data_IF_327038115317
#
_entry.id   IF_327038115317
#
_cell.length_a   1.000
_cell.length_b   1.000
_cell.length_c   1.000
_cell.angle_alpha   90.00
_cell.angle_beta   90.00
_cell.angle_gamma   90.00
#
_symmetry.space_group_name_H-M   'P 1'
#
loop_
_entity.id
_entity.type
_entity.pdbx_description
1 polymer ?
#
# COMPACT_ATOMS: atom_id res chain seq x y z
N UNK A 1 -32.13 -1.24 9.30
CA UNK A 1 -31.58 -2.14 8.52
C UNK A 1 -31.07 -3.37 8.92
N UNK A 2 -30.72 -3.60 9.73
CA UNK A 2 -29.70 -4.40 10.65
C UNK A 2 -30.75 -4.77 12.07
N UNK A 3 -31.50 -3.42 12.48
CA UNK A 3 -32.43 -3.76 13.71
C UNK A 3 -33.81 -4.15 13.64
N UNK A 4 -33.67 -4.01 12.22
CA UNK A 4 -35.41 -4.88 11.43
C UNK A 4 -35.32 -6.38 10.95
N UNK A 5 -33.92 -6.49 10.54
CA UNK A 5 -33.42 -7.91 9.74
C UNK A 5 -32.98 -9.27 10.70
N UNK A 6 -32.48 -8.33 11.81
CA UNK A 6 -31.21 -9.17 12.92
C UNK A 6 -29.70 -8.75 12.40
N UNK A 7 -29.04 -9.49 12.95
CA UNK A 7 -27.27 -9.30 12.64
C UNK A 7 -27.21 -10.07 11.60
N UNK A 8 -27.87 -10.69 10.32
CA UNK A 8 -27.12 -11.35 9.30
C UNK A 8 -28.64 -11.40 8.27
N UNK A 9 -28.49 -11.00 7.73
CA UNK A 9 -29.41 -10.39 6.18
C UNK A 9 -28.96 -10.82 4.80
N UNK A 10 -29.38 -10.92 3.72
CA UNK A 10 -28.83 -10.40 2.38
C UNK A 10 -29.21 -9.38 1.78
N UNK A 11 -29.18 -8.72 1.39
CA UNK A 11 -29.65 -7.93 -0.12
C UNK A 11 -29.07 -7.91 -1.32
N UNK A 12 -30.18 -7.60 -2.25
CA UNK A 12 -29.87 -8.20 -3.67
C UNK A 12 -29.73 -6.50 -4.02
N UNK A 13 -28.23 -6.52 -4.69
CA UNK A 13 -27.44 -5.74 -5.63
C UNK A 13 -27.67 -5.88 -7.00
N UNK A 14 -28.97 -5.18 -7.46
CA UNK A 14 -29.18 -5.49 -9.13
C UNK A 14 -29.12 -7.13 -9.31
N UNK A 15 -28.12 -7.41 -10.05
CA UNK A 15 -27.95 -8.77 -10.29
C UNK A 15 -27.81 -9.94 -9.01
N UNK A 16 -26.63 -9.76 -8.42
CA UNK A 16 -25.98 -10.11 -7.32
C UNK A 16 -26.41 -10.12 -5.79
N UNK A 17 -26.22 -10.70 -5.35
CA UNK A 17 -26.98 -11.36 -4.13
C UNK A 17 -25.29 -10.94 -3.24
N UNK A 18 -26.19 -9.92 -2.00
CA UNK A 18 -24.90 -9.58 -1.07
C UNK A 18 -25.36 -9.78 0.37
N UNK A 19 -24.09 -10.48 1.05
CA UNK A 19 -24.46 -11.23 2.48
C UNK A 19 -24.25 -10.18 3.29
N UNK A 20 -25.13 -9.67 4.63
CA UNK A 20 -24.76 -8.21 5.31
C UNK A 20 -24.51 -9.22 6.77
N UNK A 21 -23.27 -9.05 7.50
CA UNK A 21 -23.16 -9.56 9.20
C UNK A 21 -23.03 -8.32 10.13
N UNK A 22 -24.01 -7.97 10.43
CA UNK A 22 -23.32 -7.05 11.74
C UNK A 22 -23.51 -7.23 12.56
N UNK A 23 -23.12 -8.53 12.69
CA UNK A 23 -22.46 -9.35 14.18
C UNK A 23 -20.71 -9.51 14.35
N UNK A 24 -20.08 -9.07 15.74
CA UNK A 24 -18.98 -9.27 15.46
C UNK A 24 -18.63 -11.20 15.48
N UNK A 25 -19.32 -11.73 16.76
CA UNK A 25 -18.99 -13.10 16.43
C UNK A 25 -18.92 -13.90 15.07
N UNK A 26 -19.95 -13.37 14.33
CA UNK A 26 -19.95 -14.07 13.50
C UNK A 26 -19.29 -13.27 12.27
N UNK A 27 -18.56 -11.80 12.41
CA UNK A 27 -17.19 -11.70 11.49
C UNK A 27 -16.09 -12.19 11.61
N UNK A 28 -16.05 -12.57 13.00
CA UNK A 28 -14.64 -13.39 13.45
C UNK A 28 -14.76 -14.97 13.26
N UNK A 29 -15.96 -15.59 12.82
CA UNK A 29 -16.19 -16.80 12.32
C UNK A 29 -15.91 -16.78 11.30
N UNK A 30 -16.30 -15.74 10.05
CA UNK A 30 -16.16 -15.31 8.79
C UNK A 30 -14.39 -15.30 8.45
N UNK A 31 -13.39 -14.59 9.15
CA UNK A 31 -12.35 -14.06 8.90
C UNK A 31 -11.32 -15.38 9.98
N UNK A 32 -11.88 -16.69 10.64
CA UNK A 32 -11.37 -17.20 11.27
C UNK A 32 -11.18 -18.50 10.21
N UNK A 33 -12.56 -19.14 10.27
CA UNK A 33 -13.14 -20.74 9.77
C UNK A 33 -13.43 -20.44 8.60
N UNK A 34 -14.00 -19.45 7.87
CA UNK A 34 -14.29 -19.45 6.59
C UNK A 34 -13.67 -18.40 5.88
N UNK A 35 -11.97 -18.14 6.40
CA UNK A 35 -11.34 -17.02 5.32
C UNK A 35 -11.24 -17.28 4.25
N UNK A 36 -11.04 -18.56 3.95
CA UNK A 36 -10.59 -18.67 2.28
C UNK A 36 -11.75 -18.24 1.35
N UNK A 37 -13.05 -18.58 1.35
CA UNK A 37 -14.77 -18.46 0.63
C UNK A 37 -14.52 -17.23 0.54
N UNK A 38 -14.70 -16.68 1.99
CA UNK A 38 -14.64 -14.71 2.24
C UNK A 38 -13.39 -14.25 1.12
N UNK A 39 -12.60 -14.58 1.59
CA UNK A 39 -11.43 -13.56 1.03
C UNK A 39 -11.51 -13.49 -0.80
N UNK A 40 -12.85 -14.13 -1.48
CA UNK A 40 -13.01 -14.39 -3.01
C UNK A 40 -13.40 -13.33 -3.35
N UNK A 41 -12.45 -12.24 -3.86
CA UNK A 41 -13.60 -10.83 -4.12
C UNK A 41 -15.11 -11.28 -5.24
N UNK A 42 -16.11 -10.87 -5.66
CA UNK A 42 -17.01 -10.84 -6.65
C UNK A 42 -16.65 -10.25 -7.83
N UNK A 43 -16.44 -11.04 -8.83
CA UNK A 43 -16.04 -10.30 -10.39
C UNK A 43 -16.45 -9.52 -10.74
N UNK A 44 -16.03 -8.23 -11.14
CA UNK A 44 -16.63 -6.68 -11.43
C UNK A 44 -16.04 -6.48 -12.50
N UNK A 45 -16.38 -6.40 -13.83
CA UNK A 45 -16.11 -5.82 -15.29
C UNK A 45 -15.08 -4.76 -14.82
N UNK A 46 -15.61 -3.55 -14.64
CA UNK A 46 -14.32 -2.61 -14.26
C UNK A 46 -12.99 -2.70 -13.07
N UNK A 47 -13.32 -3.46 -12.54
CA UNK A 47 -12.36 -4.54 -11.93
C UNK A 47 -10.99 -5.05 -12.67
N UNK A 48 -11.45 -5.74 -13.89
CA UNK A 48 -10.66 -6.50 -14.26
C UNK A 48 -10.04 -6.13 -15.21
N UNK A 49 -10.56 -4.08 -16.02
CA UNK A 49 -9.90 -3.34 -16.44
C UNK A 49 -9.40 -2.46 -15.59
N UNK A 50 -9.31 -2.37 -14.05
CA UNK A 50 -8.08 -1.20 -13.61
C UNK A 50 -7.27 -2.02 -12.81
N UNK A 51 -7.65 -3.44 -12.73
CA UNK A 51 -6.48 -4.41 -12.37
C UNK A 51 -5.60 -4.91 -13.09
N UNK A 52 -5.50 -4.86 -14.41
CA UNK A 52 -4.75 -4.91 -15.48
C UNK A 52 -4.68 -7.07 -15.57
N UNK A 53 -6.63 -7.04 -15.71
CA UNK A 53 -7.05 -8.49 -15.72
C UNK A 53 -6.22 -9.49 -14.34
N UNK A 54 -6.41 -9.20 -13.30
CA UNK A 54 -6.66 -9.11 -11.69
C UNK A 54 -4.86 -8.87 -11.42
N UNK A 55 -3.70 -8.62 -12.08
CA UNK A 55 -2.56 -8.51 -11.26
C UNK A 55 -2.85 -7.45 -10.11
N UNK A 56 -3.44 -6.69 -9.79
CA UNK A 56 -3.40 -5.48 -8.79
C UNK A 56 -3.58 -6.80 -7.43
N UNK A 57 -2.48 -6.54 -6.36
CA UNK A 57 -3.13 -7.73 -4.96
C UNK A 57 -4.43 -7.25 -4.99
N UNK A 58 -5.01 -6.18 -4.82
CA UNK A 58 -6.24 -6.04 -4.04
C UNK A 58 -7.74 -6.24 -4.16
N UNK A 59 -7.16 -6.59 -5.77
CA UNK A 59 -8.64 -6.64 -6.30
C UNK A 59 -8.00 -8.42 -6.92
N UNK A 60 -7.12 -9.03 -6.33
CA UNK A 60 -6.98 -10.47 -7.14
C UNK A 60 -7.54 -11.66 -6.65
N UNK A 61 -8.25 -12.55 -6.82
CA UNK A 61 -8.93 -13.64 -6.25
C UNK A 61 -7.37 -14.29 -5.25
N UNK A 62 -8.68 -14.83 -4.23
CA UNK A 62 -7.65 -15.81 -3.49
C UNK A 62 -6.94 -16.94 -3.81
N UNK A 63 -5.28 -17.29 -4.08
CA UNK A 63 -4.38 -17.84 -4.42
C UNK A 63 -3.16 -18.00 -4.21
N UNK A 64 -2.62 -18.40 -5.06
CA UNK A 64 -1.04 -18.73 -4.92
C UNK A 64 -0.10 -17.31 -5.25
N UNK A 65 -0.41 -16.96 -6.19
CA UNK A 65 -0.50 -15.47 -7.12
C UNK A 65 -0.77 -14.45 -5.83
N UNK A 66 -1.73 -14.16 -5.02
CA UNK A 66 -2.19 -13.06 -3.88
C UNK A 66 -1.36 -13.62 -2.81
N UNK A 67 -1.43 -15.14 -2.61
CA UNK A 67 0.03 -15.53 -1.41
C UNK A 67 1.44 -14.73 -1.51
N UNK A 68 1.69 -15.48 -2.66
CA UNK A 68 3.15 -14.73 -2.93
C UNK A 68 3.52 -13.17 -3.24
N UNK A 69 2.20 -12.41 -3.94
CA UNK A 69 2.35 -10.94 -3.90
C UNK A 69 2.28 -10.48 -2.76
N UNK A 70 1.27 -10.95 -1.71
CA UNK A 70 1.36 -10.15 -0.06
C UNK A 70 2.93 -10.06 0.39
N UNK A 71 3.26 -11.62 0.39
CA UNK A 71 4.72 -11.80 0.77
C UNK A 71 5.77 -10.59 0.12
N UNK A 72 5.83 -10.41 -0.99
CA UNK A 72 6.62 -9.35 -1.22
C UNK A 72 6.11 -8.31 -0.92
N UNK A 73 5.18 -7.81 -0.67
CA UNK A 73 4.69 -6.75 -0.91
C UNK A 73 4.93 -6.65 1.00
N UNK A 74 4.55 -7.26 1.64
CA UNK A 74 5.13 -7.00 3.00
C UNK A 74 6.56 -7.25 3.52
N UNK A 75 7.41 -7.95 2.67
CA UNK A 75 8.70 -7.72 3.25
C UNK A 75 9.49 -6.13 2.33
N UNK A 76 9.06 -6.24 1.17
CA UNK A 76 9.56 -5.16 0.52
C UNK A 76 8.86 -3.91 0.89
N UNK A 77 8.29 -3.21 1.20
CA UNK A 77 7.15 -2.07 1.81
C UNK A 77 6.49 -1.62 2.95
N UNK A 78 6.13 -2.76 3.29
CA UNK A 78 5.52 -3.04 4.91
C UNK A 78 6.24 -3.71 5.89
N UNK A 79 7.42 -3.63 5.77
CA UNK A 79 8.54 -4.16 7.16
C UNK A 79 8.48 -3.07 7.94
N UNK A 80 8.52 -3.33 9.35
CA UNK A 80 9.00 -2.36 10.19
C UNK A 80 10.12 -1.76 10.10
N UNK A 81 11.38 -2.36 9.41
CA UNK A 81 12.21 -1.27 9.33
C UNK A 81 12.44 -0.25 8.03
N UNK A 82 11.23 -1.09 7.17
CA UNK A 82 11.13 0.12 5.73
C UNK A 82 10.35 1.47 6.16
N UNK A 83 9.33 1.36 7.29
CA UNK A 83 8.60 2.12 7.89
C UNK A 83 9.44 3.01 8.83
N UNK A 84 10.30 2.51 9.39
CA UNK A 84 11.21 2.64 10.03
C UNK A 84 11.82 4.02 9.59
N UNK A 85 12.48 3.84 8.34
CA UNK A 85 13.42 4.62 6.95
C UNK A 85 12.45 5.67 6.44
N UNK A 86 11.42 5.62 6.30
CA UNK A 86 10.15 6.05 6.03
C UNK A 86 10.08 7.06 6.92
N UNK A 87 10.14 7.23 7.97
CA UNK A 87 9.48 7.82 9.16
C UNK A 87 10.32 9.55 9.48
N UNK A 88 11.20 9.25 8.86
CA UNK A 88 12.04 11.01 8.59
C UNK A 88 11.34 11.60 7.72
N UNK A 89 11.09 10.70 6.69
CA UNK A 89 10.45 11.60 5.36
C UNK A 89 8.93 12.08 5.43
N UNK A 90 8.25 11.24 5.85
CA UNK A 90 6.82 11.25 6.34
C UNK A 90 6.82 12.52 7.35
N UNK A 91 7.52 13.01 8.81
CA UNK A 91 7.76 13.63 8.89
C UNK A 91 8.16 15.36 8.29
N UNK A 92 8.65 15.06 7.24
CA UNK A 92 8.85 16.39 6.59
C UNK A 92 7.91 16.33 5.40
N UNK A 93 7.36 15.36 5.12
CA UNK A 93 6.09 15.82 4.30
C UNK A 93 4.62 16.80 5.15
N UNK A 94 4.83 16.48 6.28
CA UNK A 94 3.27 16.54 7.18
C UNK A 94 4.10 18.01 7.21
N UNK A 95 5.12 18.46 7.67
CA UNK A 95 5.67 19.66 8.35
C UNK A 95 6.01 20.49 6.66
N UNK A 96 6.09 20.55 5.99
CA UNK A 96 5.99 21.08 4.48
C UNK A 96 4.13 21.27 4.21
N UNK A 97 3.94 20.28 4.46
CA UNK A 97 2.47 20.96 4.31
C UNK A 97 1.17 21.46 5.52
N UNK A 98 2.01 22.01 6.50
CA UNK A 98 2.00 22.90 7.52
C UNK A 98 2.25 24.17 7.04
N UNK A 99 3.15 24.28 7.05
CA UNK A 99 3.91 25.33 6.52
C UNK A 99 3.40 26.11 5.06
N UNK A 100 2.71 24.83 3.77
CA UNK A 100 1.94 25.84 3.09
C UNK A 100 0.23 26.23 3.17
N UNK A 101 -0.14 25.80 4.44
CA UNK A 101 -1.02 25.98 5.35
C UNK A 101 -0.74 27.14 5.90
N UNK A 102 0.44 27.79 6.39
CA UNK A 102 0.51 28.54 7.12
C UNK A 102 0.87 29.90 6.20
N UNK A 103 1.42 29.42 5.24
CA UNK A 103 1.75 30.77 4.20
C UNK A 103 0.41 31.67 3.58
N UNK A 104 -0.39 30.07 3.11
CA UNK A 104 -2.25 30.76 3.10
C UNK A 104 -2.43 31.43 3.84
N UNK A 105 -2.70 31.34 5.23
CA UNK A 105 -3.05 31.95 6.64
C UNK A 105 -2.45 33.22 6.41
N UNK A 106 -0.91 33.46 6.55
CA UNK A 106 0.13 34.53 6.64
C UNK A 106 -0.56 35.46 5.28
N UNK A 107 -0.82 34.72 4.25
CA UNK A 107 -0.93 36.12 2.92
C UNK A 107 -2.17 36.69 3.25
N UNK A 108 -3.76 35.63 3.36
CA UNK A 108 -4.79 36.62 3.53
C UNK A 108 -4.94 37.22 4.65
N UNK A 109 -4.52 37.18 5.62
CA UNK A 109 -4.23 38.10 6.72
C UNK A 109 -3.55 39.62 6.58
N UNK A 110 -3.34 40.14 5.10
CA UNK A 110 -2.81 40.93 4.45
C UNK A 110 -4.58 41.98 4.09
N UNK A 111 -5.42 41.05 3.96
CA UNK A 111 -6.48 41.38 2.96
C UNK A 111 -7.68 41.79 4.07
N UNK A 112 -7.62 40.92 5.19
CA UNK A 112 -8.88 41.07 6.35
C UNK A 112 -8.39 40.90 7.36
N UNK A 113 -9.33 42.13 7.98
CA UNK A 113 -9.17 42.68 9.60
C UNK A 113 -9.08 41.61 10.67
N UNK A 114 -10.32 40.12 10.51
CA UNK A 114 -10.14 39.43 11.71
C UNK A 114 -9.10 38.31 11.30
N UNK A 115 -8.40 37.78 12.13
CA UNK A 115 -6.98 36.97 12.16
C UNK A 115 -7.39 35.32 11.72
N UNK A 116 -8.65 35.00 11.00
CA UNK A 116 -8.93 33.61 10.65
C UNK A 116 -9.05 33.46 9.24
N UNK A 117 -8.87 32.45 8.81
CA UNK A 117 -8.90 32.56 6.84
C UNK A 117 -9.55 30.73 7.22
N UNK A 118 -10.82 30.80 5.71
CA UNK A 118 -11.24 29.67 6.11
C UNK A 118 -10.33 29.06 4.99
N UNK A 119 -10.48 27.34 5.26
CA UNK A 119 -9.73 26.60 4.43
C UNK A 119 -10.83 25.53 3.91
N UNK A 120 -10.76 25.18 2.76
CA UNK A 120 -11.12 24.07 2.50
C UNK A 120 -10.19 23.04 2.57
N UNK A 121 -10.34 21.99 3.81
CA UNK A 121 -9.54 20.97 4.10
C UNK A 121 -10.00 19.54 3.16
N UNK A 122 -10.53 19.37 2.21
CA UNK A 122 -11.20 18.18 1.38
C UNK A 122 -10.21 17.86 0.91
N UNK A 123 -9.24 18.13 0.06
CA UNK A 123 -8.18 18.54 -0.83
C UNK A 123 -6.79 17.78 -0.46
N UNK A 124 -6.73 18.60 0.67
CA UNK A 124 -5.51 18.59 1.88
C UNK A 124 -5.03 17.40 1.91
N UNK A 125 -5.77 15.78 2.47
CA UNK A 125 -5.58 15.19 3.14
C UNK A 125 -5.25 13.97 1.92
N UNK A 126 -5.79 14.52 0.46
CA UNK A 126 -5.34 13.80 -0.47
C UNK A 126 -4.15 14.03 -1.00
N UNK A 127 -3.93 15.23 -1.11
CA UNK A 127 -2.47 15.58 -1.54
C UNK A 127 -1.65 14.95 -0.69
N UNK A 128 -1.57 14.99 0.58
CA UNK A 128 -0.57 14.59 1.40
C UNK A 128 -0.57 13.22 1.27
N UNK A 129 -1.66 12.12 1.42
CA UNK A 129 -1.74 11.10 0.78
C UNK A 129 -0.69 10.38 -0.54
N UNK A 130 -1.07 11.46 -1.54
CA UNK A 130 -0.04 11.42 -2.49
C UNK A 130 1.53 12.14 -2.53
N UNK A 131 1.65 12.84 -2.08
CA UNK A 131 3.08 13.17 -1.99
C UNK A 131 4.42 11.86 -0.96
N UNK A 132 3.44 11.52 -0.02
CA UNK A 132 3.62 9.99 0.45
C UNK A 132 3.92 8.30 -0.16
N UNK A 133 2.52 8.80 -0.83
CA UNK A 133 2.77 7.33 -1.89
C UNK A 133 3.82 7.83 -2.88
N UNK A 134 4.08 8.82 -3.19
CA UNK A 134 4.61 8.83 -4.38
C UNK A 134 6.36 8.67 -3.95
N UNK A 135 6.66 9.30 -2.60
CA UNK A 135 8.29 9.08 -1.83
C UNK A 135 8.28 7.71 -1.54
N UNK A 136 7.19 6.95 -0.93
CA UNK A 136 7.61 5.53 -0.83
C UNK A 136 7.62 4.72 -2.45
N UNK A 137 7.25 5.23 -3.35
CA UNK A 137 7.49 4.59 -4.46
C UNK A 137 9.16 4.55 -4.93
N UNK A 138 9.52 5.75 -4.83
CA UNK A 138 10.73 6.66 -5.26
C UNK A 138 11.59 6.00 -4.06
N UNK A 139 11.57 6.16 -3.27
CA UNK A 139 12.99 5.19 -2.08
C UNK A 139 12.98 3.98 -2.45
N UNK A 140 12.20 3.05 -3.06
CA UNK A 140 12.06 1.63 -3.59
C UNK A 140 12.81 1.41 -4.11
N UNK A 141 12.86 2.48 -5.75
CA UNK A 141 13.47 2.19 -6.73
C UNK A 141 15.19 2.62 -6.71
N UNK A 142 15.49 3.54 -5.74
CA UNK A 142 16.61 3.80 -5.58
C UNK A 142 17.61 2.38 -4.73
N UNK A 143 17.08 1.59 -3.97
CA UNK A 143 17.40 0.31 -2.80
C UNK A 143 17.46 -0.72 -4.09
N UNK A 144 16.29 -0.71 -5.27
CA UNK A 144 16.53 -1.86 -6.06
C UNK A 144 17.46 -1.77 -6.94
N UNK A 145 17.83 -0.61 -7.21
CA UNK A 145 19.30 0.08 -8.18
C UNK A 145 20.24 -0.34 -7.16
N UNK A 146 20.26 -0.14 -6.05
CA UNK A 146 22.18 -0.41 -5.16
C UNK A 146 22.29 -2.27 -4.90
N UNK A 147 20.83 -2.66 -4.54
CA UNK A 147 20.88 -4.46 -4.57
C UNK A 147 21.08 -5.01 -5.68
N UNK A 148 20.53 -4.82 -7.05
CA UNK A 148 20.79 -4.98 -8.14
C UNK A 148 22.42 -4.98 -8.49
N UNK A 149 22.98 -3.61 -7.90
CA UNK A 149 24.72 -3.87 -8.16
C UNK A 149 25.40 -4.12 -6.87
N UNK A 150 25.17 -4.70 -5.77
CA UNK A 150 25.61 -5.16 -4.98
C UNK A 150 25.36 -6.55 -5.31
N UNK A 151 24.59 -7.47 -5.57
CA UNK A 151 24.07 -8.72 -5.97
C UNK A 151 25.34 -9.12 -7.22
N UNK A 152 25.14 -8.16 -8.30
CA UNK A 152 26.11 -8.24 -9.44
C UNK A 152 27.74 -8.21 -9.12
N UNK A 153 27.98 -7.41 -8.33
CA UNK A 153 29.33 -7.30 -7.77
C UNK A 153 29.57 -8.70 -6.58
N UNK A 154 29.03 -9.26 -5.96
CA UNK A 154 28.97 -10.22 -5.19
C UNK A 154 29.35 -11.30 -6.17
N UNK A 155 28.39 -11.32 -7.00
CA UNK A 155 28.39 -12.70 -8.34
C UNK A 155 29.78 -12.40 -9.15
N UNK A 156 30.09 -11.66 -9.34
CA UNK A 156 31.33 -11.70 -10.74
C UNK A 156 32.63 -11.64 -9.54
N UNK A 157 32.42 -11.24 -8.14
CA UNK A 157 33.79 -11.80 -7.29
C UNK A 157 33.61 -13.35 -6.78
N UNK A 158 32.50 -13.44 -6.89
CA UNK A 158 32.56 -15.50 -6.59
C UNK A 158 32.68 -16.28 -7.70
N UNK A 159 32.49 -15.77 -9.39
CA UNK A 159 33.26 -16.63 -10.41
C UNK A 159 34.58 -15.95 -10.52
N UNK A 160 35.09 -14.93 -10.45
CA UNK A 160 36.28 -14.83 -9.86
C UNK A 160 37.13 -15.57 -9.44
N UNK A 161 36.98 -15.45 -7.82
CA UNK A 161 37.69 -16.59 -7.03
C UNK A 161 37.38 -17.36 -7.23
N UNK A 162 36.32 -18.70 -7.88
CA UNK A 162 36.38 -19.81 -8.48
C UNK A 162 37.54 -20.23 -9.37
N UNK A 163 37.48 -19.15 -10.71
CA UNK A 163 38.38 -19.04 -11.96
C UNK A 163 39.80 -19.25 -11.23
N UNK A 164 39.85 -18.28 -9.97
CA UNK A 164 41.67 -18.52 -9.84
C UNK A 164 41.50 -19.26 -8.93
N UNK A 165 40.91 -20.13 -8.66
CA UNK A 165 41.05 -21.50 -7.09
C UNK A 165 41.37 -22.60 -8.96
N UNK A 166 40.58 -22.77 -9.36
CA UNK A 166 40.67 -23.71 -10.80
C UNK A 166 42.09 -23.25 -11.30
N UNK A 167 42.60 -22.36 -11.73
CA UNK A 167 43.75 -22.14 -11.78
C UNK A 167 44.70 -22.67 -11.05
N UNK A 168 44.88 -22.42 -9.87
CA UNK A 168 46.12 -22.79 -8.90
C UNK A 168 45.73 -23.91 -8.57
N UNK A 169 44.87 -25.22 -8.95
CA UNK A 169 44.64 -26.61 -8.82
C UNK A 169 44.89 -27.42 -10.10
N UNK A 170 45.64 -26.78 -10.87
CA UNK A 170 45.88 -27.51 -12.07
C UNK A 170 47.64 -27.13 -12.86
N UNK A 171 48.52 -26.42 -12.02
CA UNK A 171 49.64 -25.97 -12.28
C UNK A 171 50.35 -26.98 -10.81
#
# INVERSE_FOLDING_TARGET
>A
MADTYGPIFTIKLGTKKALVINNWEMAKECFTTNDIVVSSRPRLVAIDHLSYNKALIGFAPFGSYWREMRKITTSAFLSSHRIDLLSHVLVSIVQDSIKELFNVWSSAKKEHSYGFVLVELKQWPGEITFNIVRQCCIDHSDQQSEKTQSDGFAKGSRCLWILQKTALQVS
#
